data_IF_090166629825
#
_entry.id   IF_090166629825
#
_cell.length_a   1.000
_cell.length_b   1.000
_cell.length_c   1.000
_cell.angle_alpha   90.00
_cell.angle_beta   90.00
_cell.angle_gamma   90.00
#
_symmetry.space_group_name_H-M   'P 1'
#
loop_
_entity.id
_entity.type
_entity.pdbx_description
1 polymer ?
#
# COMPACT_ATOMS: atom_id res chain seq x y z
N UNK A 1 -9.14 8.71 8.60
CA UNK A 1 -8.15 8.38 7.77
C UNK A 1 -6.61 7.82 8.76
N UNK A 2 -6.43 6.55 8.23
CA UNK A 2 -5.21 5.59 9.12
C UNK A 2 -3.63 6.53 8.35
N UNK A 3 -3.01 6.57 9.54
CA UNK A 3 -1.13 7.17 8.65
C UNK A 3 -0.55 6.45 7.96
N UNK A 4 -1.19 5.16 7.90
CA UNK A 4 -0.20 4.67 6.53
C UNK A 4 -0.56 5.00 4.83
N UNK A 5 -2.40 5.19 4.90
CA UNK A 5 -2.91 5.77 3.80
C UNK A 5 -2.77 6.90 3.44
N UNK A 6 -2.72 7.35 4.39
CA UNK A 6 -2.02 9.35 4.11
C UNK A 6 -0.92 9.15 3.60
N UNK A 7 0.17 8.46 4.25
CA UNK A 7 1.51 8.21 4.20
C UNK A 7 1.68 7.78 2.32
N UNK A 8 1.21 7.07 2.00
CA UNK A 8 0.98 6.48 0.81
C UNK A 8 0.62 6.85 -0.34
N UNK A 9 -0.29 8.15 0.03
CA UNK A 9 -0.92 9.06 -0.84
C UNK A 9 0.12 10.12 -0.97
N UNK A 10 0.32 11.07 0.38
CA UNK A 10 1.36 11.83 0.60
C UNK A 10 2.95 11.47 -0.91
N UNK A 11 2.97 10.10 -0.59
CA UNK A 11 4.08 9.99 -1.26
C UNK A 11 4.08 9.62 -2.88
N UNK A 12 2.71 8.99 -3.22
CA UNK A 12 1.96 9.17 -4.75
C UNK A 12 2.01 10.42 -4.64
N UNK A 13 1.64 11.79 -4.26
CA UNK A 13 1.58 13.36 -4.97
C UNK A 13 2.90 13.36 -4.98
N UNK A 14 4.30 12.93 -4.24
CA UNK A 14 5.52 13.75 -4.34
C UNK A 14 6.48 12.96 -5.59
N UNK A 15 6.07 11.60 -6.02
CA UNK A 15 6.51 11.27 -6.78
C UNK A 15 5.93 11.51 -8.17
N UNK A 16 4.65 11.95 -7.94
CA UNK A 16 4.20 12.24 -9.09
C UNK A 16 4.31 13.29 -9.41
N UNK A 17 4.50 14.40 -8.49
CA UNK A 17 4.72 15.98 -9.62
C UNK A 17 6.21 15.64 -9.61
N UNK A 18 7.40 14.72 -8.75
CA UNK A 18 8.74 14.66 -9.57
C UNK A 18 9.00 14.18 -10.66
N UNK A 19 7.95 13.04 -11.10
CA UNK A 19 8.05 12.58 -12.53
C UNK A 19 7.65 13.81 -13.74
N UNK A 20 6.24 14.81 -13.12
CA UNK A 20 6.38 16.05 -13.57
C UNK A 20 7.40 17.51 -14.18
N UNK A 21 8.21 17.13 -13.16
CA UNK A 21 9.09 18.30 -13.06
C UNK A 21 10.69 17.73 -14.06
N UNK A 22 10.68 16.70 -13.87
CA UNK A 22 11.83 15.73 -14.39
C UNK A 22 11.13 15.12 -16.04
N UNK A 23 10.04 14.94 -16.19
CA UNK A 23 10.12 15.25 -17.78
C UNK A 23 9.67 16.76 -18.01
N UNK A 24 9.07 17.89 -17.82
CA UNK A 24 8.98 18.91 -18.43
C UNK A 24 10.62 19.70 -18.56
N UNK A 25 11.83 19.39 -17.19
CA UNK A 25 12.95 19.60 -17.53
C UNK A 25 13.44 19.44 -18.29
N UNK A 26 13.40 17.58 -18.60
CA UNK A 26 14.10 17.18 -20.13
C UNK A 26 13.68 17.50 -21.49
N UNK A 27 12.35 17.70 -21.15
CA UNK A 27 11.96 18.78 -22.47
C UNK A 27 12.27 19.75 -23.02
N UNK A 28 12.41 20.77 -21.66
CA UNK A 28 13.02 22.07 -21.86
C UNK A 28 14.57 21.84 -22.54
N UNK A 29 15.33 21.00 -21.89
CA UNK A 29 16.91 20.54 -21.89
C UNK A 29 17.02 20.31 -23.69
N UNK A 30 15.80 19.40 -24.04
CA UNK A 30 15.62 19.14 -25.28
C UNK A 30 15.28 20.14 -26.27
N UNK A 31 14.66 21.02 -25.99
CA UNK A 31 14.11 21.92 -26.91
C UNK A 31 15.00 23.23 -27.02
N UNK A 32 15.96 23.01 -25.98
CA UNK A 32 17.19 24.25 -26.13
C UNK A 32 18.11 23.57 -26.78
N UNK A 33 18.63 22.18 -27.18
CA UNK A 33 20.03 21.62 -27.69
C UNK A 33 19.06 21.62 -29.41
N UNK A 34 17.40 21.21 -29.28
CA UNK A 34 17.34 21.19 -30.78
C UNK A 34 16.80 22.11 -31.54
N UNK A 35 16.68 23.42 -30.48
CA UNK A 35 16.96 24.79 -31.34
C UNK A 35 17.99 25.40 -31.73
N UNK A 36 19.22 24.74 -30.93
CA UNK A 36 20.23 25.68 -31.44
C UNK A 36 20.94 25.14 -31.96
N UNK A 37 20.70 23.52 -32.73
CA UNK A 37 21.15 22.44 -33.89
C UNK A 37 19.94 22.93 -35.05
N UNK A 38 19.05 24.16 -35.36
CA UNK A 38 18.05 24.31 -36.09
C UNK A 38 16.99 23.57 -36.18
N UNK A 39 17.10 22.64 -35.49
CA UNK A 39 15.52 21.46 -35.85
C UNK A 39 14.52 22.05 -35.13
N UNK A 40 13.94 23.11 -35.77
CA UNK A 40 12.78 23.85 -34.78
C UNK A 40 11.63 23.05 -34.78
N UNK A 41 11.31 22.09 -35.77
CA UNK A 41 9.62 21.39 -35.50
C UNK A 41 10.28 20.06 -34.37
N UNK A 42 11.53 19.57 -34.24
CA UNK A 42 11.64 18.54 -33.31
C UNK A 42 11.94 19.35 -31.97
N UNK A 43 12.64 20.05 -31.74
CA UNK A 43 12.31 20.93 -30.15
C UNK A 43 10.81 21.66 -29.78
N UNK A 44 10.19 21.89 -30.61
CA UNK A 44 8.83 22.06 -30.71
C UNK A 44 8.29 20.84 -30.19
N UNK A 45 7.97 19.80 -30.75
CA UNK A 45 7.95 18.24 -30.23
C UNK A 45 8.16 17.64 -28.79
N UNK A 46 9.85 17.76 -28.66
CA UNK A 46 10.22 17.51 -27.62
C UNK A 46 9.90 18.41 -25.90
N UNK A 47 9.48 19.91 -26.34
CA UNK A 47 8.60 20.55 -25.54
C UNK A 47 7.72 20.21 -25.03
N UNK A 48 6.54 19.63 -26.33
CA UNK A 48 5.03 19.58 -25.75
C UNK A 48 5.25 18.04 -25.63
N UNK A 49 5.80 16.84 -25.63
CA UNK A 49 6.22 15.72 -25.40
C UNK A 49 6.75 15.30 -23.94
N UNK A 50 7.39 16.45 -23.53
CA UNK A 50 8.02 16.62 -22.09
C UNK A 50 6.53 16.79 -21.21
N UNK A 51 6.00 18.06 -21.57
CA UNK A 51 4.81 18.35 -20.42
C UNK A 51 3.84 17.66 -20.47
N UNK A 52 3.71 16.42 -22.01
CA UNK A 52 2.42 15.71 -22.13
C UNK A 52 2.95 14.63 -21.09
N UNK A 53 4.04 14.08 -21.47
CA UNK A 53 4.63 12.88 -20.49
C UNK A 53 4.36 13.44 -18.94
N UNK A 54 5.03 14.50 -18.76
CA UNK A 54 5.02 14.50 -17.63
C UNK A 54 3.73 14.46 -16.47
N UNK A 55 3.24 14.90 -17.31
CA UNK A 55 1.29 15.10 -16.99
C UNK A 55 0.92 13.91 -16.48
N UNK A 56 0.75 13.17 -17.73
CA UNK A 56 0.42 11.51 -17.40
C UNK A 56 1.03 10.98 -16.39
N UNK A 57 2.31 10.99 -16.56
CA UNK A 57 3.43 9.96 -15.24
C UNK A 57 2.83 10.96 -14.25
N UNK A 58 2.58 11.77 -14.00
CA UNK A 58 2.12 12.25 -12.46
C UNK A 58 0.39 11.77 -11.98
N UNK A 59 -0.21 11.86 -13.00
CA UNK A 59 -1.34 11.83 -12.70
C UNK A 59 -1.91 10.10 -12.54
N UNK A 60 -0.91 9.58 -13.74
CA UNK A 60 -1.32 8.09 -13.34
C UNK A 60 -0.65 7.62 -11.87
N UNK A 61 0.65 8.12 -11.62
CA UNK A 61 1.48 7.61 -10.18
C UNK A 61 0.54 8.46 -9.00
N UNK A 62 0.01 9.37 -9.03
CA UNK A 62 -0.67 9.61 -7.99
C UNK A 62 -2.17 8.62 -7.59
N UNK A 63 -3.02 8.12 -8.98
CA UNK A 63 -4.23 7.31 -8.80
C UNK A 63 -3.54 6.00 -9.00
N UNK A 64 -2.46 5.49 -8.87
CA UNK A 64 -2.31 4.38 -8.16
C UNK A 64 -1.95 4.62 -6.92
N UNK A 65 -1.14 5.31 -6.39
CA UNK A 65 -1.32 5.53 -4.72
C UNK A 65 -2.43 5.98 -4.33
N UNK A 66 -3.17 6.75 -4.70
CA UNK A 66 -4.48 6.96 -4.10
C UNK A 66 -5.58 5.30 -4.37
N UNK A 67 -5.59 4.64 -5.08
CA UNK A 67 -6.15 3.30 -4.77
C UNK A 67 -5.27 2.40 -3.91
N UNK A 68 -4.36 2.35 -4.03
CA UNK A 68 -3.23 1.67 -2.70
C UNK A 68 -3.77 1.91 -1.34
N UNK A 69 -3.58 3.21 -1.40
CA UNK A 69 -4.04 3.85 0.17
C UNK A 69 -5.40 3.78 0.28
N UNK A 70 -6.76 3.88 -0.52
CA UNK A 70 -7.80 3.44 -0.22
C UNK A 70 -8.06 1.88 0.14
N UNK A 71 -7.66 1.10 -0.96
CA UNK A 71 -7.60 -0.62 -0.38
C UNK A 71 -6.87 -1.04 0.66
N UNK A 72 -5.72 -0.36 1.25
CA UNK A 72 -5.18 -0.40 2.38
C UNK A 72 -6.37 -0.04 3.57
N UNK A 73 -6.73 1.54 3.27
CA UNK A 73 -7.72 1.75 4.74
C UNK A 73 -9.00 0.55 4.80
N UNK A 74 -9.51 0.33 3.73
CA UNK A 74 -10.81 -0.84 3.52
C UNK A 74 -9.94 -1.85 4.21
N UNK A 75 -9.09 -2.84 3.97
CA UNK A 75 -8.29 -3.68 4.47
C UNK A 75 -7.78 -3.80 6.02
N UNK A 76 -7.68 -2.51 6.19
CA UNK A 76 -7.65 -2.46 8.06
C UNK A 76 -8.85 -2.29 8.90
N UNK A 77 -9.86 -2.04 7.97
CA UNK A 77 -11.22 -1.89 8.41
C UNK A 77 -11.80 -2.78 8.73
N UNK A 78 -11.69 -3.39 7.42
CA UNK A 78 -12.07 -5.19 7.81
C UNK A 78 -11.10 -6.03 8.79
N UNK A 79 -10.36 -5.74 8.84
CA UNK A 79 -8.84 -6.45 9.88
C UNK A 79 -9.45 -6.25 11.22
N UNK A 80 -10.17 -4.67 11.48
CA UNK A 80 -10.22 -4.07 12.85
C UNK A 80 -11.51 -5.20 12.82
N UNK A 81 -12.93 -5.01 12.06
CA UNK A 81 -13.84 -5.57 12.48
C UNK A 81 -13.80 -6.79 12.56
N UNK A 82 -13.24 -7.79 11.66
CA UNK A 82 -13.05 -9.07 12.14
C UNK A 82 -12.19 -9.65 13.00
N UNK A 83 -10.93 -8.63 13.71
CA UNK A 83 -10.47 -8.69 15.12
C UNK A 83 -11.40 -8.53 16.54
N UNK A 84 -12.51 -7.80 16.02
CA UNK A 84 -13.41 -7.52 17.33
C UNK A 84 -14.41 -8.68 17.10
N UNK A 85 -15.20 -8.76 15.91
CA UNK A 85 -15.78 -10.11 16.09
C UNK A 85 -15.09 -11.29 16.94
N UNK A 86 -13.46 -11.78 16.62
CA UNK A 86 -12.61 -12.65 17.13
C UNK A 86 -12.54 -12.42 18.32
N UNK A 87 -12.27 -11.14 18.92
CA UNK A 87 -12.08 -11.06 20.18
C UNK A 87 -13.58 -11.01 21.38
N UNK A 88 -14.88 -10.54 20.71
CA UNK A 88 -15.59 -10.76 21.05
C UNK A 88 -16.65 -12.46 21.34
N UNK A 89 -15.90 -13.27 20.44
CA UNK A 89 -16.73 -14.19 20.31
C UNK A 89 -15.50 -15.44 20.90
N UNK A 90 -14.66 -15.13 21.04
CA UNK A 90 -13.43 -16.07 21.51
C UNK A 90 -13.27 -15.26 22.85
N UNK A 91 -14.27 -15.95 23.59
CA UNK A 91 -14.72 -16.71 25.10
C UNK A 91 -13.03 -17.21 25.37
N UNK A 92 -12.08 -16.14 26.30
CA UNK A 92 -10.71 -16.99 26.94
C UNK A 92 -11.11 -17.82 27.73
N UNK A 93 -11.18 -19.13 27.03
CA UNK A 93 -10.84 -20.45 27.40
C UNK A 93 -9.79 -20.44 28.73
N UNK A 94 -9.85 -19.81 29.76
CA UNK A 94 -8.97 -20.15 30.51
C UNK A 94 -8.72 -21.85 30.96
N UNK A 95 -7.86 -22.26 30.35
CA UNK A 95 -7.40 -23.53 30.91
C UNK A 95 -6.72 -24.07 31.84
N UNK A 96 -6.84 -24.08 33.03
CA UNK A 96 -6.36 -24.10 34.18
C UNK A 96 -5.94 -25.81 33.77
N UNK A 97 -4.32 -25.96 33.93
CA UNK A 97 -4.13 -27.27 33.89
C UNK A 97 -4.10 -27.66 35.28
N UNK A 98 -4.70 -28.31 36.05
CA UNK A 98 -3.86 -28.88 37.42
C UNK A 98 -3.37 -30.09 37.56
N UNK A 99 -1.83 -29.74 37.87
CA UNK A 99 -1.40 -31.37 38.11
C UNK A 99 0.08 -31.31 38.24
N UNK A 100 0.91 -32.42 39.09
CA UNK A 100 2.29 -32.18 39.74
C UNK A 100 2.70 -32.20 38.83
N UNK A 101 3.93 -31.43 38.88
CA UNK A 101 4.69 -30.35 37.44
C UNK A 101 5.58 -31.82 36.79
N UNK A 102 6.02 -33.17 38.26
CA UNK A 102 7.19 -34.07 37.57
C UNK A 102 7.52 -34.85 36.58
N UNK A 103 5.66 -35.54 36.55
CA UNK A 103 5.43 -36.48 36.04
C UNK A 103 4.91 -36.48 34.66
N UNK A 104 3.94 -35.45 34.65
CA UNK A 104 2.98 -35.08 33.24
C UNK A 104 3.35 -35.27 32.37
N UNK A 105 4.77 -34.83 32.03
CA UNK A 105 5.27 -34.41 30.94
C UNK A 105 6.11 -35.15 30.16
N UNK A 106 6.12 -36.52 31.20
CA UNK A 106 7.31 -37.65 29.95
C UNK A 106 6.00 -38.84 28.95
N UNK A 107 6.35 -38.05 27.73
CA UNK A 107 5.70 -39.38 26.91
C UNK A 107 4.35 -38.48 25.98
N UNK A 108 3.96 -37.58 26.33
CA UNK A 108 2.68 -37.31 25.94
C UNK A 108 2.62 -36.15 25.07
N UNK A 109 2.27 -36.71 24.03
CA UNK A 109 1.39 -35.49 22.96
C UNK A 109 0.40 -34.65 23.06
N UNK A 110 0.31 -33.80 23.51
CA UNK A 110 -1.15 -32.63 23.61
C UNK A 110 -1.68 -32.51 22.06
N UNK A 111 -2.73 -33.31 21.71
CA UNK A 111 -3.49 -33.65 20.70
C UNK A 111 -4.97 -32.30 21.49
N UNK A 112 -4.85 -31.04 20.83
CA UNK A 112 -5.81 -30.22 20.87
C UNK A 112 -6.95 -30.47 19.83
N UNK A 113 -8.34 -31.08 19.97
CA UNK A 113 -9.11 -31.45 19.33
C UNK A 113 -9.93 -30.02 19.21
N UNK A 114 -10.06 -28.97 18.18
CA UNK A 114 -11.18 -28.31 18.28
C UNK A 114 -12.08 -28.31 17.76
N UNK A 115 -13.72 -28.62 19.05
CA UNK A 115 -15.13 -28.93 18.52
C UNK A 115 -15.49 -27.50 18.39
N UNK A 116 -16.08 -26.78 16.70
CA UNK A 116 -16.61 -26.27 16.57
C UNK A 116 -17.96 -26.33 16.73
N UNK A 117 -18.43 -25.27 17.89
CA UNK A 117 -20.27 -26.00 18.13
C UNK A 117 -20.60 -24.13 17.49
N UNK A 118 -21.65 -25.04 16.75
CA UNK A 118 -22.96 -24.21 15.54
C UNK A 118 -23.78 -24.00 16.71
N UNK A 119 -24.57 -22.19 16.87
CA UNK A 119 -25.67 -22.06 17.65
C UNK A 119 -26.50 -22.12 16.97
N UNK A 120 -27.46 -22.69 17.06
CA UNK A 120 -29.09 -23.00 16.57
C UNK A 120 -29.65 -21.23 16.93
#
# INVERSE_FOLDING_TARGET
>A
MNKLSNFIKSTGNLLGNGIENVCENTGEILYKSLKRNNHNSMAKGAKGSGKLLGKVGSLTTKSIFNIAGITLESGVKFSKFTGKVIKQKAVKKEVKIYGESKEFYKGKFVEADYKIIDKK
#
